data_IF_044780226165
#
_entry.id   IF_044780226165
#
_cell.length_a   1.000
_cell.length_b   1.000
_cell.length_c   1.000
_cell.angle_alpha   90.00
_cell.angle_beta   90.00
_cell.angle_gamma   90.00
#
_symmetry.space_group_name_H-M   'P 1'
#
loop_
_entity.id
_entity.type
_entity.pdbx_description
1 polymer ?
#
# COMPACT_ATOMS: atom_id res chain seq x y z
N UNK A 1 -54.81 12.29 -26.95
CA UNK A 1 -55.73 13.88 -26.10
C UNK A 1 -53.36 14.05 -26.13
N UNK A 2 -53.63 15.23 -26.39
CA UNK A 2 -52.25 15.91 -26.24
C UNK A 2 -51.73 16.57 -25.28
N UNK A 3 -50.81 16.32 -24.71
CA UNK A 3 -50.49 17.24 -23.26
C UNK A 3 -49.80 18.86 -23.54
N UNK A 4 -50.39 19.40 -23.40
CA UNK A 4 -48.68 20.42 -24.01
C UNK A 4 -48.58 20.69 -22.91
N UNK A 5 -47.24 20.87 -22.78
CA UNK A 5 -46.92 21.40 -21.96
C UNK A 5 -46.94 22.44 -22.03
N UNK A 6 -46.84 23.27 -20.65
CA UNK A 6 -46.37 24.70 -20.57
C UNK A 6 -45.26 24.88 -19.94
N UNK A 7 -44.53 26.26 -20.11
CA UNK A 7 -43.42 27.07 -19.71
C UNK A 7 -44.09 28.42 -19.49
N UNK A 8 -43.35 28.95 -18.16
CA UNK A 8 -43.60 30.27 -17.72
C UNK A 8 -42.21 31.29 -18.20
N UNK A 9 -42.65 32.38 -18.71
CA UNK A 9 -41.36 33.34 -19.25
C UNK A 9 -41.08 33.59 -17.72
N UNK A 10 -39.92 33.65 -17.52
CA UNK A 10 -39.08 34.32 -16.23
C UNK A 10 -38.83 35.58 -16.05
N UNK A 11 -39.45 36.50 -17.73
CA UNK A 11 -39.33 37.75 -17.17
C UNK A 11 -39.98 38.55 -16.66
N UNK A 12 -41.01 38.11 -17.22
CA UNK A 12 -42.59 38.54 -17.02
C UNK A 12 -43.89 37.70 -16.24
N UNK A 13 -43.68 36.65 -15.85
CA UNK A 13 -44.38 35.29 -15.55
C UNK A 13 -45.12 34.87 -16.65
N UNK A 14 -45.12 34.96 -17.11
CA UNK A 14 -46.47 34.73 -18.49
C UNK A 14 -46.44 33.45 -18.64
N UNK A 15 -47.66 32.64 -19.31
CA UNK A 15 -47.75 31.48 -19.61
C UNK A 15 -47.62 31.29 -21.07
N UNK A 16 -46.92 30.55 -21.47
CA UNK A 16 -46.75 30.10 -22.78
C UNK A 16 -46.75 28.58 -22.87
N UNK A 17 -47.21 28.26 -24.57
CA UNK A 17 -47.18 26.99 -24.89
C UNK A 17 -45.29 26.49 -24.93
N UNK A 18 -45.61 25.30 -24.75
CA UNK A 18 -43.84 24.88 -24.71
C UNK A 18 -43.46 24.98 -26.59
N UNK A 19 -44.19 25.28 -27.59
CA UNK A 19 -43.48 25.39 -29.02
C UNK A 19 -43.21 26.49 -29.60
N UNK A 20 -43.90 27.77 -28.36
CA UNK A 20 -43.44 29.22 -28.76
C UNK A 20 -42.07 29.81 -27.87
N UNK A 21 -41.25 29.45 -29.64
CA UNK A 21 -39.80 30.69 -29.34
C UNK A 21 -39.62 31.64 -28.81
N UNK A 22 -40.92 32.71 -28.17
CA UNK A 22 -40.53 33.57 -27.88
C UNK A 22 -41.88 33.94 -26.90
N UNK A 23 -41.69 34.82 -25.76
CA UNK A 23 -42.95 35.04 -24.88
C UNK A 23 -43.87 35.95 -26.04
N UNK A 24 -45.11 35.56 -25.90
CA UNK A 24 -46.25 36.06 -26.41
C UNK A 24 -46.57 37.58 -25.57
N UNK A 25 -46.82 37.82 -24.38
CA UNK A 25 -46.23 39.33 -23.69
C UNK A 25 -45.20 40.28 -23.82
N UNK A 26 -44.12 40.01 -23.49
CA UNK A 26 -43.00 40.19 -23.23
C UNK A 26 -41.76 40.53 -24.43
N UNK A 27 -42.09 39.36 -25.81
CA UNK A 27 -40.79 39.30 -26.31
C UNK A 27 -40.14 38.64 -26.49
N UNK A 28 -39.53 38.22 -24.64
CA UNK A 28 -38.32 37.30 -24.42
C UNK A 28 -38.47 36.36 -25.28
N UNK A 29 -37.03 35.68 -25.70
CA UNK A 29 -36.76 34.34 -26.44
C UNK A 29 -36.75 33.28 -24.96
N UNK A 30 -37.44 32.23 -25.58
CA UNK A 30 -37.49 31.44 -24.50
C UNK A 30 -36.95 30.15 -25.17
N UNK A 31 -35.97 30.08 -26.20
CA UNK A 31 -34.89 29.11 -26.78
C UNK A 31 -33.69 29.44 -25.96
N UNK A 32 -33.29 30.73 -26.10
CA UNK A 32 -31.88 31.15 -25.43
C UNK A 32 -31.30 30.85 -23.66
N UNK A 33 -32.58 30.40 -23.21
CA UNK A 33 -32.93 30.60 -21.94
C UNK A 33 -32.80 28.80 -21.40
N UNK A 34 -33.00 27.79 -22.04
CA UNK A 34 -32.85 26.56 -22.33
C UNK A 34 -31.55 26.08 -22.22
N UNK A 35 -30.59 27.24 -23.11
CA UNK A 35 -29.22 26.61 -23.33
C UNK A 35 -28.39 27.21 -22.23
N UNK A 36 -29.05 28.59 -21.11
CA UNK A 36 -28.13 28.95 -20.40
C UNK A 36 -28.51 28.29 -18.68
N UNK A 37 -29.13 27.43 -18.77
CA UNK A 37 -29.93 26.95 -17.75
C UNK A 37 -29.30 24.71 -17.29
N UNK A 38 -28.39 24.61 -18.61
CA UNK A 38 -27.30 23.85 -17.07
C UNK A 38 -25.91 25.02 -16.87
N UNK A 39 -26.14 24.89 -15.33
CA UNK A 39 -24.87 25.08 -15.23
C UNK A 39 -24.09 24.35 -15.35
N UNK A 40 -23.52 24.96 -16.28
CA UNK A 40 -21.90 24.26 -16.43
C UNK A 40 -20.88 24.06 -14.91
N UNK A 41 -21.35 23.23 -14.40
CA UNK A 41 -20.47 22.96 -13.15
C UNK A 41 -19.20 22.36 -13.91
N UNK A 42 -18.54 23.72 -14.31
CA UNK A 42 -17.29 24.20 -14.38
C UNK A 42 -16.71 22.85 -12.88
N UNK A 43 -16.26 21.74 -14.01
CA UNK A 43 -16.38 20.52 -13.03
C UNK A 43 -15.08 21.07 -11.40
N UNK A 44 -15.54 21.32 -10.40
CA UNK A 44 -14.83 22.48 -9.74
C UNK A 44 -13.30 21.95 -9.42
N UNK A 45 -12.24 22.54 -9.96
CA UNK A 45 -11.05 21.85 -10.33
C UNK A 45 -10.08 21.67 -8.84
N UNK A 46 -10.99 20.83 -8.24
CA UNK A 46 -10.48 20.23 -7.03
C UNK A 46 -9.52 21.26 -6.42
N UNK A 47 -9.30 21.69 -5.41
CA UNK A 47 -7.39 22.71 -5.21
C UNK A 47 -6.42 21.76 -5.40
N UNK A 48 -5.80 22.02 -6.51
CA UNK A 48 -4.56 20.85 -6.39
C UNK A 48 -4.80 19.55 -5.69
N UNK A 49 -5.57 19.13 -5.66
CA UNK A 49 -5.19 17.63 -5.08
C UNK A 49 -3.59 17.51 -5.29
N UNK A 50 -2.92 17.04 -4.06
CA UNK A 50 -1.70 16.98 -4.24
C UNK A 50 -1.22 15.84 -4.82
N UNK A 51 -0.39 15.92 -6.21
CA UNK A 51 -0.48 15.05 -6.79
C UNK A 51 0.81 13.89 -6.20
N UNK A 52 0.29 12.59 -6.49
CA UNK A 52 0.50 11.88 -5.53
C UNK A 52 2.18 11.60 -5.84
N UNK A 53 3.07 11.55 -5.07
CA UNK A 53 4.43 11.23 -6.07
C UNK A 53 4.58 10.04 -6.28
N UNK A 54 5.06 9.67 -6.89
CA UNK A 54 5.52 8.72 -8.02
C UNK A 54 6.06 7.92 -6.75
N UNK A 55 5.44 6.61 -6.71
CA UNK A 55 6.73 5.46 -5.97
C UNK A 55 7.58 5.04 -6.77
N UNK A 56 9.06 5.23 -6.67
CA UNK A 56 9.66 4.62 -7.32
C UNK A 56 9.93 3.19 -7.70
N UNK A 57 9.36 2.54 -8.67
CA UNK A 57 9.55 1.47 -8.88
C UNK A 57 10.94 0.35 -8.57
N UNK A 58 11.33 0.15 -7.14
CA UNK A 58 12.61 -0.41 -6.70
C UNK A 58 12.17 -1.83 -7.01
N UNK A 59 13.33 -1.71 -7.61
CA UNK A 59 13.68 -3.31 -8.18
C UNK A 59 13.97 -4.23 -7.09
N UNK A 60 12.72 -5.35 -7.15
CA UNK A 60 12.76 -6.52 -5.88
C UNK A 60 14.45 -7.13 -5.37
N UNK A 61 14.56 -7.46 -6.95
CA UNK A 61 16.15 -8.01 -6.56
C UNK A 61 17.51 -7.72 -6.47
N UNK A 62 17.18 -5.80 -6.56
CA UNK A 62 18.10 -5.47 -6.09
C UNK A 62 18.21 -5.47 -4.61
N UNK A 63 17.37 -4.98 -3.93
CA UNK A 63 16.63 -5.28 -3.14
C UNK A 63 17.01 -6.08 -1.69
N UNK A 64 16.61 -7.24 -2.47
CA UNK A 64 17.11 -8.90 -2.04
C UNK A 64 18.47 -8.96 -1.79
N UNK A 65 18.98 -8.83 -2.81
CA UNK A 65 20.92 -9.21 -2.80
C UNK A 65 21.66 -8.06 -2.00
N UNK A 66 20.81 -6.62 -2.26
CA UNK A 66 21.43 -5.61 -0.91
C UNK A 66 20.99 -6.01 0.72
N UNK A 67 20.05 -6.56 0.53
CA UNK A 67 19.74 -7.28 1.94
C UNK A 67 20.56 -8.12 3.16
N UNK A 68 20.38 -8.74 2.33
CA UNK A 68 22.13 -10.07 2.31
C UNK A 68 23.29 -9.72 2.69
N UNK A 69 23.78 -8.36 2.04
CA UNK A 69 25.36 -7.88 2.02
C UNK A 69 24.74 -6.74 3.27
N UNK A 70 24.00 -5.71 3.06
CA UNK A 70 23.90 -5.09 4.55
C UNK A 70 22.55 -5.08 5.33
N UNK A 71 22.50 -5.36 6.10
CA UNK A 71 21.62 -5.55 7.36
C UNK A 71 21.01 -4.19 7.43
N UNK A 72 21.87 -2.98 7.83
CA UNK A 72 21.57 -1.57 7.60
C UNK A 72 20.88 -0.85 5.98
N UNK A 73 20.72 -1.83 5.27
CA UNK A 73 20.52 -1.14 3.97
C UNK A 73 18.90 -1.49 3.74
N UNK A 74 18.87 -2.83 4.43
CA UNK A 74 17.09 -3.18 4.86
C UNK A 74 16.62 -2.34 5.83
N UNK A 75 17.26 -1.74 6.79
CA UNK A 75 16.74 -0.64 7.41
C UNK A 75 16.10 0.34 7.01
N UNK A 76 17.05 1.14 5.85
CA UNK A 76 16.48 1.91 4.90
C UNK A 76 15.41 2.18 4.23
N UNK A 77 15.24 0.44 3.38
CA UNK A 77 14.47 0.11 2.95
C UNK A 77 13.03 0.28 3.57
N UNK A 78 12.90 -0.52 4.82
CA UNK A 78 12.11 -0.14 5.81
C UNK A 78 11.32 1.04 5.64
N UNK A 79 12.73 1.98 6.18
CA UNK A 79 12.00 3.48 6.38
C UNK A 79 11.56 4.25 5.39
N UNK A 80 11.94 3.94 4.20
CA UNK A 80 11.60 4.35 2.46
C UNK A 80 9.89 4.14 2.34
N UNK A 81 9.80 2.47 2.68
CA UNK A 81 8.38 1.79 2.54
C UNK A 81 7.15 2.83 3.61
N UNK A 82 7.77 3.36 5.14
CA UNK A 82 7.04 3.91 5.53
C UNK A 82 6.72 5.43 5.00
N UNK A 83 7.82 5.97 4.42
CA UNK A 83 7.66 7.16 3.92
C UNK A 83 7.08 7.39 3.00
N UNK A 84 6.73 6.12 2.08
CA UNK A 84 5.81 5.74 0.87
C UNK A 84 4.79 5.71 1.10
N UNK A 85 4.27 5.12 2.71
CA UNK A 85 2.75 4.98 3.05
C UNK A 85 2.42 6.32 3.49
N UNK A 86 2.85 7.03 4.14
CA UNK A 86 2.63 8.64 4.62
C UNK A 86 2.36 9.61 3.28
N UNK A 87 3.21 9.21 2.80
CA UNK A 87 2.68 10.13 1.07
C UNK A 87 1.79 9.44 0.35
N UNK A 88 1.39 8.44 0.48
CA UNK A 88 -0.07 7.94 -0.16
C UNK A 88 -1.19 8.48 1.32
N UNK A 89 -0.94 8.95 2.22
CA UNK A 89 -1.84 9.20 2.99
C UNK A 89 -2.09 10.48 2.93
N UNK A 90 -1.05 11.54 2.38
CA UNK A 90 -1.81 13.06 1.22
C UNK A 90 -2.24 12.56 0.22
N UNK A 91 -1.99 11.77 -0.32
CA UNK A 91 -2.66 11.78 -1.53
C UNK A 91 -4.27 10.99 -1.92
N UNK A 92 -4.77 10.70 -0.60
CA UNK A 92 -5.69 10.23 -0.58
C UNK A 92 -7.19 10.67 -1.25
N UNK A 93 -7.55 10.93 -2.01
CA UNK A 93 -9.01 11.43 -2.41
C UNK A 93 -9.95 11.96 -1.09
N UNK A 94 -10.38 10.73 -0.50
CA UNK A 94 -11.68 10.84 0.36
C UNK A 94 -10.82 10.46 1.78
N UNK A 95 -10.96 11.28 2.82
CA UNK A 95 -10.40 10.56 4.73
C UNK A 95 -11.42 9.40 5.17
N UNK A 96 -11.91 8.65 4.32
CA UNK A 96 -12.82 7.59 5.04
C UNK A 96 -12.08 6.38 5.00
N UNK A 97 -12.23 5.70 6.02
CA UNK A 97 -11.07 4.33 5.76
C UNK A 97 -9.94 4.30 7.02
N UNK A 98 -9.28 3.37 7.17
CA UNK A 98 -8.07 3.20 7.78
C UNK A 98 -7.02 4.13 7.52
N UNK A 99 -6.70 4.41 8.50
CA UNK A 99 -5.00 6.00 8.30
C UNK A 99 -4.00 4.69 7.69
N UNK A 100 -3.58 4.97 6.96
CA UNK A 100 -1.95 4.69 6.90
C UNK A 100 -1.16 5.84 7.41
N UNK A 101 -1.17 6.63 8.13
CA UNK A 101 -0.70 7.64 8.66
C UNK A 101 0.28 7.06 9.68
N UNK A 102 1.77 6.31 9.78
CA UNK A 102 2.79 6.51 10.85
C UNK A 102 3.34 7.49 11.29
N UNK A 103 3.25 7.66 13.00
CA UNK A 103 4.02 8.63 13.34
C UNK A 103 5.80 8.07 12.94
N UNK A 104 6.17 9.16 12.71
CA UNK A 104 7.69 8.60 11.80
C UNK A 104 8.76 9.00 13.01
N UNK A 105 8.75 9.94 14.33
CA UNK A 105 8.89 9.36 15.40
C UNK A 105 9.23 8.01 15.97
N UNK A 106 8.25 7.65 16.67
CA UNK A 106 8.42 6.28 16.75
C UNK A 106 8.68 5.24 16.17
N UNK A 107 8.54 5.42 14.25
CA UNK A 107 9.06 4.61 13.74
C UNK A 107 10.65 4.33 13.47
N UNK A 108 11.45 5.87 13.68
CA UNK A 108 12.79 5.86 14.02
C UNK A 108 13.07 5.75 15.14
N UNK A 109 12.80 5.59 16.20
CA UNK A 109 13.24 4.89 17.23
C UNK A 109 13.09 3.31 17.54
N UNK A 110 11.61 2.80 16.28
CA UNK A 110 11.92 1.23 16.30
C UNK A 110 13.40 0.94 15.05
N UNK A 111 13.14 1.82 13.99
CA UNK A 111 14.46 1.31 13.15
C UNK A 111 15.53 1.37 14.22
N UNK A 112 16.05 2.15 14.66
CA UNK A 112 17.36 2.11 15.27
C UNK A 112 17.50 1.23 16.75
N UNK A 113 16.13 0.77 17.45
CA UNK A 113 16.03 0.10 18.44
C UNK A 113 16.41 -1.23 17.58
N UNK A 114 15.95 -1.96 16.36
CA UNK A 114 15.93 -3.08 15.37
C UNK A 114 17.58 -3.26 15.40
N UNK A 115 18.59 -2.28 15.58
CA UNK A 115 19.71 -2.43 15.10
C UNK A 115 20.35 -3.24 15.78
N UNK A 116 19.93 -2.77 17.34
CA UNK A 116 20.74 -3.80 18.52
C UNK A 116 19.47 -4.71 19.11
N UNK A 117 18.21 -5.26 18.86
CA UNK A 117 17.01 -6.36 19.06
C UNK A 117 16.58 -6.49 18.03
N UNK A 118 16.38 -7.15 17.13
CA UNK A 118 15.88 -7.80 15.93
C UNK A 118 14.61 -7.92 16.06
N UNK A 119 14.32 -7.83 17.17
CA UNK A 119 11.94 -8.12 17.77
C UNK A 119 11.87 -6.87 17.04
N UNK A 120 12.29 -5.61 17.20
CA UNK A 120 11.79 -4.53 16.72
C UNK A 120 11.32 -4.35 15.16
N UNK A 121 12.61 -5.51 14.74
CA UNK A 121 11.55 -5.81 13.03
C UNK A 121 10.54 -6.32 13.05
N UNK A 122 9.81 -6.56 13.84
CA UNK A 122 8.83 -7.91 13.87
C UNK A 122 7.74 -7.03 14.18
N UNK A 123 8.16 -6.28 14.63
CA UNK A 123 6.83 -5.21 15.36
C UNK A 123 6.81 -4.27 14.18
N UNK A 124 7.73 -3.66 13.47
CA UNK A 124 7.67 -3.11 12.22
C UNK A 124 7.43 -3.53 11.26
N UNK A 125 7.60 -4.57 10.93
CA UNK A 125 6.73 -5.44 9.76
C UNK A 125 4.97 -5.72 10.05
N UNK A 126 4.87 -5.89 11.46
CA UNK A 126 3.55 -6.55 11.61
C UNK A 126 2.74 -4.90 11.44
N UNK A 127 2.95 -4.17 11.88
CA UNK A 127 2.58 -2.81 12.07
C UNK A 127 2.39 -2.40 10.21
N UNK A 128 3.42 -2.51 9.53
CA UNK A 128 3.38 -2.05 7.85
C UNK A 128 1.95 -2.99 7.40
N UNK A 129 2.12 -4.29 7.42
CA UNK A 129 1.61 -5.56 6.93
C UNK A 129 -0.31 -4.62 7.39
N UNK A 130 -0.02 -4.81 9.26
CA UNK A 130 -1.46 -4.75 9.10
C UNK A 130 -1.91 -3.52 8.49
N UNK A 131 -1.61 -2.52 8.54
CA UNK A 131 -2.47 -1.23 8.51
C UNK A 131 -2.73 -1.23 7.06
N UNK A 132 -1.14 -1.83 6.29
CA UNK A 132 -1.58 -2.02 5.20
C UNK A 132 -3.00 -3.16 4.36
N UNK A 133 -2.31 -4.15 4.79
CA UNK A 133 -3.91 -4.98 4.53
C UNK A 133 -5.45 -4.18 4.93
N UNK A 134 -5.24 -3.91 6.06
CA UNK A 134 -6.65 -2.96 6.26
C UNK A 134 -6.92 -1.74 5.27
N UNK A 135 -6.26 -1.15 4.74
CA UNK A 135 -6.14 -0.14 3.09
C UNK A 135 -6.77 -0.56 2.13
N UNK A 136 -5.57 -1.98 2.05
CA UNK A 136 -6.20 -2.88 0.22
C UNK A 136 -7.51 -3.29 0.69
N UNK A 137 -8.01 -3.84 1.92
CA UNK A 137 -9.34 -4.12 2.18
C UNK A 137 -10.16 -3.57 2.18
N UNK A 138 -10.24 -1.82 2.38
CA UNK A 138 -11.51 -1.44 2.43
C UNK A 138 -11.39 -0.60 1.18
N UNK A 139 -10.76 -0.49 0.07
CA UNK A 139 -10.29 -0.06 -1.01
C UNK A 139 -10.73 -1.49 -2.21
N UNK A 140 -10.90 -2.24 -1.82
CA UNK A 140 -10.46 -3.65 -2.58
C UNK A 140 -11.40 -3.71 -4.12
N UNK A 141 -10.85 -3.57 -5.03
CA UNK A 141 -11.74 -3.57 -6.53
C UNK A 141 -11.56 -5.09 -6.62
N UNK A 142 -13.36 -5.25 -7.57
CA UNK A 142 -13.60 -6.64 -7.81
C UNK A 142 -13.09 -7.33 -8.72
N UNK A 143 -12.29 -8.38 -8.28
CA UNK A 143 -11.55 -9.04 -8.98
C UNK A 143 -9.93 -9.45 -8.76
N UNK A 144 -9.79 -8.42 -7.44
CA UNK A 144 -8.50 -8.35 -7.54
C UNK A 144 -7.94 -9.49 -6.20
N UNK A 145 -6.42 -10.05 -6.30
CA UNK A 145 -6.57 -11.34 -5.54
C UNK A 145 -5.49 -10.15 -4.30
N UNK A 146 -6.23 -10.33 -2.81
CA UNK A 146 -6.01 -9.70 -1.76
C UNK A 146 -4.73 -10.25 -1.35
N UNK A 147 -3.39 -9.84 -0.75
CA UNK A 147 -2.11 -10.32 -0.42
C UNK A 147 -2.60 -10.99 0.80
N UNK A 148 -1.60 -11.83 1.69
CA UNK A 148 -1.41 -12.41 2.50
C UNK A 148 -1.86 -11.65 3.57
N UNK A 149 -2.89 -11.86 4.87
CA UNK A 149 -2.94 -10.51 6.50
C UNK A 149 -1.73 -10.44 7.02
N UNK A 150 -1.54 -9.37 7.34
CA UNK A 150 -0.43 -9.13 8.56
C UNK A 150 -0.38 -10.32 9.31
N UNK A 151 -1.42 -10.70 9.80
CA UNK A 151 -0.80 -11.62 11.03
C UNK A 151 -0.91 -12.77 10.10
N UNK A 152 -0.85 -13.29 9.05
CA UNK A 152 -0.10 -14.46 8.58
C UNK A 152 1.58 -14.22 8.12
N UNK A 153 1.71 -13.07 7.94
CA UNK A 153 2.83 -12.50 7.38
C UNK A 153 3.80 -12.35 8.91
N UNK A 154 3.39 -11.91 9.84
CA UNK A 154 3.84 -12.21 11.32
C UNK A 154 3.89 -13.51 11.65
N UNK A 155 3.59 -14.25 11.54
CA UNK A 155 3.84 -16.07 11.69
C UNK A 155 4.85 -16.25 10.72
N UNK A 156 4.79 -15.71 9.55
CA UNK A 156 6.26 -16.40 8.68
C UNK A 156 7.24 -15.87 9.33
N UNK A 157 6.77 -14.73 9.87
CA UNK A 157 8.54 -13.91 10.08
C UNK A 157 8.91 -14.36 11.16
N UNK A 158 7.92 -14.61 12.62
CA UNK A 158 8.21 -14.95 13.71
C UNK A 158 8.89 -16.66 13.47
N UNK A 159 8.25 -17.92 12.84
CA UNK A 159 8.74 -18.85 12.18
C UNK A 159 10.00 -18.92 11.33
N UNK A 160 10.57 -18.11 10.83
CA UNK A 160 11.42 -18.13 10.20
C UNK A 160 12.58 -17.13 11.16
N UNK A 161 12.53 -16.48 11.68
CA UNK A 161 13.67 -16.02 13.00
C UNK A 161 13.88 -17.17 13.67
N UNK A 162 12.95 -17.41 14.18
CA UNK A 162 13.16 -18.93 15.47
C UNK A 162 14.26 -19.79 14.62
N UNK A 163 14.00 -20.27 12.95
CA UNK A 163 14.68 -21.44 12.56
C UNK A 163 15.97 -20.94 12.48
N UNK A 164 16.48 -19.46 12.63
CA UNK A 164 17.83 -18.85 12.09
C UNK A 164 18.26 -19.24 13.36
N UNK A 165 17.49 -18.81 14.59
CA UNK A 165 18.18 -19.18 15.45
C UNK A 165 18.02 -19.94 16.50
N UNK A 166 17.45 -20.93 16.25
CA UNK A 166 17.42 -22.64 16.72
C UNK A 166 19.09 -23.04 15.75
N UNK A 167 19.22 -22.64 14.37
CA UNK A 167 20.01 -23.20 13.59
C UNK A 167 21.51 -22.88 14.21
N UNK A 168 21.54 -21.28 14.82
CA UNK A 168 22.89 -20.72 14.99
C UNK A 168 22.91 -21.39 16.54
N UNK A 169 22.06 -21.74 17.33
CA UNK A 169 22.23 -22.31 18.90
C UNK A 169 22.93 -23.56 18.73
N UNK A 170 22.14 -24.78 17.89
CA UNK A 170 22.69 -26.14 17.35
C UNK A 170 24.30 -25.91 16.93
N UNK A 171 24.58 -25.10 15.95
CA UNK A 171 25.86 -24.82 15.25
C UNK A 171 26.72 -24.07 16.52
N UNK A 172 25.92 -23.57 17.57
CA UNK A 172 27.07 -23.17 18.71
C UNK A 172 27.43 -24.02 20.17
N UNK A 173 26.66 -24.85 19.45
CA UNK A 173 26.70 -25.95 20.70
C UNK A 173 27.69 -26.86 20.47
N UNK A 174 28.38 -27.12 19.09
CA UNK A 174 29.56 -28.04 18.75
C UNK A 174 30.24 -27.34 18.82
N UNK A 175 30.78 -26.30 18.79
CA UNK A 175 32.07 -25.33 19.28
C UNK A 175 31.98 -25.21 20.55
N UNK A 176 31.39 -26.15 21.60
CA UNK A 176 31.44 -25.75 23.18
C UNK A 176 32.64 -27.07 22.90
N UNK A 177 33.99 -26.84 24.18
CA UNK A 177 35.10 -27.98 23.86
C UNK A 177 34.68 -29.09 24.91
N UNK A 178 34.13 -30.25 24.09
CA UNK A 178 34.71 -31.77 24.12
C UNK A 178 35.04 -31.85 25.41
N UNK A 179 34.17 -32.51 26.59
CA UNK A 179 34.99 -33.27 27.13
C UNK A 179 33.52 -34.56 27.35
N UNK A 180 32.41 -34.50 27.07
CA UNK A 180 31.64 -35.39 26.95
C UNK A 180 30.77 -36.12 26.00
N UNK A 181 31.18 -35.00 24.58
CA UNK A 181 30.07 -35.37 23.56
C UNK A 181 30.59 -37.02 22.56
N UNK A 182 29.82 -38.13 22.61
CA UNK A 182 30.42 -39.09 21.26
C UNK A 182 30.08 -38.38 20.53
N UNK A 183 31.61 -39.06 19.38
CA UNK A 183 31.53 -38.32 18.00
C UNK A 183 30.55 -38.49 17.38
N UNK A 184 29.70 -39.24 17.45
CA UNK A 184 28.17 -38.86 16.35
C UNK A 184 27.08 -38.01 16.78
N UNK A 185 27.03 -37.46 18.16
CA UNK A 185 25.71 -36.65 18.89
C UNK A 185 26.34 -35.50 17.90
N UNK A 186 28.02 -35.17 17.84
CA UNK A 186 28.62 -34.03 17.00
C UNK A 186 27.91 -34.09 15.63
N UNK A 187 28.16 -35.21 14.80
CA UNK A 187 27.12 -34.85 13.54
C UNK A 187 25.76 -35.03 13.76
N UNK A 188 25.14 -35.33 15.07
CA UNK A 188 23.57 -34.98 14.59
C UNK A 188 23.25 -33.51 14.75
N UNK A 189 23.83 -33.10 15.75
CA UNK A 189 23.86 -31.65 15.75
C UNK A 189 24.44 -31.01 14.89
N UNK A 190 25.19 -31.17 13.80
CA UNK A 190 25.76 -30.61 12.70
C UNK A 190 24.53 -30.94 12.07
N UNK A 191 24.23 -32.20 11.84
CA UNK A 191 23.09 -32.41 10.46
C UNK A 191 21.35 -31.54 10.83
N UNK A 192 21.24 -31.65 12.32
CA UNK A 192 20.16 -30.94 12.81
C UNK A 192 20.19 -29.04 12.24
N UNK A 193 21.17 -28.58 13.45
CA UNK A 193 21.99 -27.31 12.30
C UNK A 193 21.34 -26.74 11.09
N UNK A 194 22.33 -28.00 10.51
CA UNK A 194 22.21 -27.40 8.41
C UNK A 194 20.43 -27.39 8.23
N UNK A 195 20.09 -28.81 8.73
CA UNK A 195 18.91 -28.73 8.37
C UNK A 195 18.16 -27.26 8.56
N UNK A 196 17.84 -26.83 10.07
CA UNK A 196 17.44 -25.62 10.51
C UNK A 196 17.38 -24.64 9.80
N UNK A 197 19.18 -23.83 9.15
CA UNK A 197 19.40 -23.43 8.21
C UNK A 197 19.26 -23.46 6.90
N UNK A 198 18.65 -24.35 6.51
CA UNK A 198 18.01 -24.72 5.33
C UNK A 198 16.65 -24.70 5.03
N UNK A 199 15.98 -24.92 6.05
CA UNK A 199 14.61 -24.49 6.21
C UNK A 199 14.44 -22.79 6.75
N UNK A 200 15.14 -22.46 7.16
CA UNK A 200 15.47 -21.12 7.58
C UNK A 200 15.61 -20.23 6.43
N UNK A 201 16.67 -20.58 4.83
CA UNK A 201 16.72 -20.26 3.99
C UNK A 201 15.37 -19.99 2.71
N UNK A 202 14.72 -21.13 3.13
CA UNK A 202 13.63 -21.51 2.31
C UNK A 202 12.46 -20.35 3.03
N UNK A 203 12.33 -20.61 4.25
CA UNK A 203 11.37 -19.44 4.98
C UNK A 203 11.77 -18.00 4.57
N UNK A 204 12.63 -17.59 4.38
CA UNK A 204 13.57 -16.65 3.66
C UNK A 204 13.13 -16.17 2.19
N UNK A 205 13.42 -16.90 1.39
CA UNK A 205 12.74 -17.27 0.13
C UNK A 205 11.59 -17.11 -0.08
N UNK A 206 10.22 -17.67 0.85
CA UNK A 206 8.90 -17.51 0.87
C UNK A 206 8.68 -16.14 1.39
N UNK A 207 9.51 -15.42 2.42
CA UNK A 207 8.96 -14.30 2.85
C UNK A 207 9.20 -13.43 1.82
N UNK A 208 10.33 -13.35 1.32
CA UNK A 208 10.68 -12.19 -0.03
C UNK A 208 9.42 -12.34 -0.97
N UNK A 209 9.29 -13.41 -1.39
CA UNK A 209 8.25 -13.53 -2.17
C UNK A 209 6.86 -13.10 -1.90
N UNK A 210 6.60 -13.07 -0.65
CA UNK A 210 5.42 -12.31 -0.33
C UNK A 210 5.32 -10.97 -0.13
N UNK A 211 6.88 -9.74 0.16
CA UNK A 211 6.59 -8.86 0.18
C UNK A 211 6.95 -8.26 -1.17
N UNK A 212 7.62 -9.39 -2.25
CA UNK A 212 6.87 -8.89 -3.70
C UNK A 212 5.69 -9.12 -3.88
N UNK A 213 5.06 -9.64 -3.69
CA UNK A 213 3.89 -9.56 -3.94
C UNK A 213 2.91 -8.85 -2.95
N UNK A 214 3.40 -8.08 -2.16
CA UNK A 214 2.88 -7.03 -1.15
C UNK A 214 3.00 -5.95 -2.23
N UNK A 215 4.24 -5.25 -2.44
CA UNK A 215 4.71 -4.12 -3.26
C UNK A 215 4.02 -4.30 -4.48
N UNK A 216 3.81 -5.10 -5.33
CA UNK A 216 3.10 -5.67 -6.31
C UNK A 216 1.50 -5.24 -6.63
N UNK A 217 1.08 -5.48 -5.52
CA UNK A 217 -0.39 -5.43 -5.55
C UNK A 217 -0.54 -3.43 -4.56
N UNK A 218 0.58 -3.04 -4.32
CA UNK A 218 0.46 -1.76 -3.74
C UNK A 218 0.45 -0.73 -4.92
N UNK A 219 1.54 -1.15 -5.86
CA UNK A 219 2.25 -0.61 -7.00
C UNK A 219 0.67 -0.08 -8.07
N UNK A 220 -0.12 -1.55 -8.34
CA UNK A 220 -1.03 -1.44 -8.60
C UNK A 220 -2.36 -0.54 -8.64
N UNK A 221 -2.59 -0.72 -7.10
CA UNK A 221 -3.58 0.47 -6.37
C UNK A 221 -3.10 1.91 -6.47
N UNK A 222 -1.93 2.14 -6.41
CA UNK A 222 -1.43 3.58 -6.75
C UNK A 222 -1.79 3.89 -8.15
N UNK A 223 -1.59 3.11 -9.07
CA UNK A 223 -1.96 3.32 -10.23
C UNK A 223 -3.21 3.31 -10.86
N UNK A 224 -4.28 3.07 -9.96
CA UNK A 224 -5.36 3.01 -10.78
C UNK A 224 -6.13 4.56 -9.53
N UNK A 225 -5.40 4.65 -9.09
CA UNK A 225 -5.81 5.84 -7.88
C UNK A 225 -5.07 7.42 -8.70
N UNK A 226 -3.90 7.06 -9.44
CA UNK A 226 -3.11 8.14 -10.11
C UNK A 226 -2.32 7.33 -11.10
N UNK A 227 -3.53 7.55 -12.58
CA UNK A 227 -2.99 6.80 -13.98
C UNK A 227 -1.44 7.35 -14.29
N UNK A 228 -1.54 8.59 -13.89
CA UNK A 228 -0.64 9.63 -14.63
C UNK A 228 1.04 9.23 -13.81
N UNK A 229 0.67 8.54 -12.79
CA UNK A 229 2.09 7.92 -12.43
C UNK A 229 2.72 7.00 -13.08
N UNK A 230 2.25 6.16 -14.22
CA UNK A 230 3.03 5.47 -15.00
C UNK A 230 3.66 5.80 -15.63
N UNK A 231 3.43 7.23 -16.38
CA UNK A 231 4.46 7.93 -17.40
C UNK A 231 5.70 8.42 -16.90
N UNK A 232 6.30 8.30 -15.30
CA UNK A 232 7.25 9.18 -14.40
C UNK A 232 8.11 7.67 -14.19
N UNK A 233 7.43 6.47 -14.44
CA UNK A 233 8.34 5.41 -13.80
C UNK A 233 9.30 4.44 -14.63
N UNK A 234 9.24 5.58 -15.77
CA UNK A 234 9.79 4.86 -17.42
C UNK A 234 11.32 5.11 -17.21
N UNK A 235 11.73 5.75 -16.52
CA UNK A 235 13.77 6.36 -16.27
C UNK A 235 14.12 6.30 -15.05
#
# INVERSE_FOLDING_TARGET
>A
MRRTNLKYCPECGNKNQDDHSFCMKCGTDLNQLEKKSIPTLEPQLRPHQPIAPVLVRRNFLIWWLLSYIASPIYLLYLYYNFEDMNNLELARPHREGPSLKTDKDNMIIYLVLSAFIPFFIIILRYWKYDKFYNYLEYNSAKNQTMPISGKKQLGITIAMFAMMLSGSVLMSLTALPIVFYEFWLMWLFIGLGAACLLVGVVLSFYYIYTEYIWQKAMNERILMINPQAEEKTLF
#
